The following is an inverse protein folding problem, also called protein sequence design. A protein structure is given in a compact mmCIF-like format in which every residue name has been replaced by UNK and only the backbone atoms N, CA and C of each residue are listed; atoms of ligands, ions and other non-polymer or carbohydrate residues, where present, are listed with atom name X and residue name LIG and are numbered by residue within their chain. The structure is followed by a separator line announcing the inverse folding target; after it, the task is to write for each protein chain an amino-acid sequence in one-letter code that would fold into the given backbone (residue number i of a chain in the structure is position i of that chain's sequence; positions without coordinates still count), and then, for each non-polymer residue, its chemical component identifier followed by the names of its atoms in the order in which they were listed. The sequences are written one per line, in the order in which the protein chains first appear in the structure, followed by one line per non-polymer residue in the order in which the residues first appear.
data_IF_414496809878
#
_entry.id   IF_414496809878
#
_cell.length_a   1.000
_cell.length_b   1.000
_cell.length_c   1.000
_cell.angle_alpha   90.00
_cell.angle_beta   90.00
_cell.angle_gamma   90.00
#
_symmetry.space_group_name_H-M   'P 1'
#
loop_
_entity.id
_entity.type
_entity.pdbx_description
1 polymer ?
#
# COMPACT_ATOMS: atom_id res chain seq x y z
N UNK A 1 0.30 -1.58 -34.15
CA UNK A 1 -0.50 -0.23 -34.49
C UNK A 1 -1.04 -0.32 -35.94
N UNK A 2 -1.70 -0.03 -36.74
CA UNK A 2 -2.45 -0.20 -38.11
C UNK A 2 -2.16 1.25 -39.23
N UNK A 3 -1.80 1.30 -39.93
CA UNK A 3 -1.79 2.64 -40.62
C UNK A 3 -2.19 2.10 -41.70
N UNK A 4 -3.30 3.27 -42.37
CA UNK A 4 -3.50 3.39 -43.68
C UNK A 4 -3.15 4.57 -44.31
N UNK A 5 -3.01 4.54 -45.52
CA UNK A 5 -2.30 5.25 -46.54
C UNK A 5 -3.92 5.66 -47.72
N UNK A 6 -4.24 6.29 -47.72
CA UNK A 6 -5.29 6.54 -48.75
C UNK A 6 -5.10 7.92 -49.94
N UNK A 7 -4.59 7.18 -51.00
CA UNK A 7 -4.70 7.92 -52.16
C UNK A 7 -6.20 8.53 -52.58
N UNK A 8 -6.39 9.82 -52.98
CA UNK A 8 -7.16 10.50 -54.00
C UNK A 8 -7.46 9.88 -55.35
N UNK A 9 -6.66 9.00 -55.82
CA UNK A 9 -6.88 8.42 -57.26
C UNK A 9 -5.83 7.02 -57.29
N UNK A 10 -6.20 5.79 -57.82
CA UNK A 10 -5.34 4.46 -58.07
C UNK A 10 -3.92 5.06 -58.43
N UNK A 11 -3.23 3.99 -57.78
CA UNK A 11 -1.95 4.05 -57.88
C UNK A 11 -1.11 2.52 -58.63
N UNK A 12 -0.42 3.04 -59.54
CA UNK A 12 0.52 1.83 -60.35
C UNK A 12 1.15 0.75 -59.28
N UNK A 13 1.51 1.52 -58.39
CA UNK A 13 2.99 0.79 -57.40
C UNK A 13 2.34 -0.26 -56.96
N UNK A 14 3.05 -1.59 -56.25
CA UNK A 14 2.88 -2.56 -55.55
C UNK A 14 2.98 -1.92 -54.15
N UNK A 15 2.17 -3.20 -53.40
CA UNK A 15 2.18 -2.43 -51.75
C UNK A 15 3.80 -2.70 -51.14
N UNK A 16 4.99 -3.57 -52.25
CA UNK A 16 6.57 -2.98 -51.60
C UNK A 16 7.03 -2.15 -52.02
N UNK A 17 6.75 -1.76 -53.05
CA UNK A 17 7.09 -0.36 -53.56
C UNK A 17 6.81 0.83 -52.62
N UNK A 18 5.25 0.72 -52.22
CA UNK A 18 5.23 1.67 -51.61
C UNK A 18 5.75 2.03 -50.56
N UNK A 19 5.78 0.29 -49.94
CA UNK A 19 6.36 0.10 -48.61
C UNK A 19 8.30 0.86 -48.53
N UNK A 20 9.15 0.88 -49.69
CA UNK A 20 9.73 1.20 -49.85
C UNK A 20 10.24 2.95 -49.92
N UNK A 21 9.24 3.43 -50.35
CA UNK A 21 8.65 4.70 -50.54
C UNK A 21 8.57 5.78 -48.84
N UNK A 22 7.95 4.68 -47.96
CA UNK A 22 7.91 4.95 -46.99
C UNK A 22 8.94 5.35 -45.93
N UNK A 23 9.51 6.11 -45.18
CA UNK A 23 10.80 6.20 -44.38
C UNK A 23 10.08 6.20 -42.74
N UNK A 24 10.54 5.27 -42.07
CA UNK A 24 10.09 5.47 -40.95
C UNK A 24 11.54 5.37 -39.53
N UNK A 25 11.69 6.37 -38.71
CA UNK A 25 13.15 6.75 -37.60
C UNK A 25 13.19 5.21 -37.30
N UNK A 26 12.12 4.84 -36.45
CA UNK A 26 12.86 4.48 -35.65
C UNK A 26 11.70 2.47 -35.65
N UNK A 27 11.11 2.46 -36.87
CA UNK A 27 10.42 1.02 -36.61
C UNK A 27 10.45 0.45 -37.80
N UNK A 28 10.08 -1.01 -37.79
CA UNK A 28 9.43 -1.89 -38.90
C UNK A 28 8.65 -1.25 -39.30
N UNK A 29 8.00 -1.02 -40.78
CA UNK A 29 7.11 -1.05 -41.27
C UNK A 29 6.96 -2.45 -42.01
N UNK A 30 5.78 -3.44 -41.93
CA UNK A 30 5.27 -4.69 -42.58
C UNK A 30 3.67 -4.18 -43.39
N UNK A 31 3.73 -5.07 -44.54
CA UNK A 31 2.43 -5.18 -45.14
C UNK A 31 1.21 -4.95 -44.23
N UNK A 32 0.52 -4.66 -44.61
CA UNK A 32 -0.57 -5.22 -43.69
C UNK A 32 -2.00 -5.56 -44.89
N UNK A 33 -2.33 -6.71 -45.08
CA UNK A 33 -3.26 -7.04 -46.36
C UNK A 33 -4.78 -6.95 -45.15
N UNK A 34 -5.06 -6.02 -45.96
CA UNK A 34 -7.06 -5.71 -45.56
C UNK A 34 -7.01 -6.09 -47.25
N UNK A 35 -8.52 -6.84 -47.12
CA UNK A 35 -9.36 -6.81 -48.33
C UNK A 35 -9.84 -5.55 -49.69
N UNK A 36 -9.02 -4.23 -49.33
CA UNK A 36 -8.84 -4.08 -50.18
C UNK A 36 -8.45 -3.74 -51.55
N UNK A 37 -9.98 -4.52 -52.14
CA UNK A 37 -9.81 -4.81 -53.68
C UNK A 37 -9.08 -3.42 -54.48
N UNK A 38 -9.31 -2.02 -53.78
CA UNK A 38 -9.00 -0.91 -54.40
C UNK A 38 -7.70 -0.47 -54.30
N UNK A 39 -6.77 -0.49 -55.46
CA UNK A 39 -5.69 -0.04 -55.78
C UNK A 39 -5.29 1.62 -55.08
N UNK A 40 -6.16 2.28 -54.10
CA UNK A 40 -6.32 3.19 -53.75
C UNK A 40 -5.89 3.48 -51.98
N UNK A 41 -6.11 2.19 -51.00
CA UNK A 41 -6.28 1.85 -49.88
C UNK A 41 -4.97 0.95 -49.26
N UNK A 42 -3.88 1.61 -48.90
CA UNK A 42 -2.73 0.45 -48.65
C UNK A 42 -2.59 0.22 -47.08
N UNK A 43 -2.29 -0.52 -46.51
CA UNK A 43 -2.62 -0.81 -44.80
C UNK A 43 -1.00 -1.28 -44.41
N UNK A 44 -0.07 -0.30 -43.55
CA UNK A 44 0.85 -1.27 -42.93
C UNK A 44 0.88 -1.38 -41.74
N UNK A 45 1.57 -2.60 -41.49
CA UNK A 45 1.56 -2.72 -39.71
C UNK A 45 3.11 -2.07 -39.14
N UNK A 46 3.01 -1.33 -38.12
CA UNK A 46 4.34 -0.91 -37.74
C UNK A 46 4.24 -1.59 -36.02
N UNK A 47 5.55 -2.30 -36.84
CA UNK A 47 5.72 -3.44 -35.53
C UNK A 47 7.29 -3.04 -35.15
N UNK A 48 7.08 -3.86 -34.23
CA UNK A 48 8.75 -3.99 -33.06
C UNK A 48 9.12 -2.40 -32.43
N UNK A 49 8.06 -1.73 -31.27
CA UNK A 49 8.60 -0.43 -30.90
C UNK A 49 8.21 -1.43 -29.70
N UNK A 50 9.64 -1.52 -28.69
CA UNK A 50 9.47 -1.62 -27.60
C UNK A 50 9.54 -0.93 -26.45
N UNK A 51 9.31 0.29 -26.99
CA UNK A 51 9.23 1.43 -25.80
C UNK A 51 8.56 2.44 -25.80
N UNK A 52 8.27 3.54 -25.39
CA UNK A 52 7.85 4.74 -25.36
C UNK A 52 8.62 5.41 -26.56
N UNK A 53 7.86 6.15 -27.84
CA UNK A 53 8.42 6.93 -28.51
C UNK A 53 7.96 7.71 -29.84
N UNK A 54 8.44 8.68 -30.01
CA UNK A 54 7.95 9.25 -31.19
C UNK A 54 8.42 8.56 -32.78
N UNK A 55 7.49 8.14 -33.69
CA UNK A 55 7.10 8.24 -34.44
C UNK A 55 6.90 8.98 -35.44
N UNK A 56 7.87 9.29 -36.62
CA UNK A 56 8.02 10.28 -37.89
C UNK A 56 7.55 9.22 -38.98
N UNK A 57 6.51 9.41 -39.70
CA UNK A 57 6.56 8.77 -41.39
C UNK A 57 6.07 9.79 -42.08
N UNK A 58 7.06 9.35 -43.20
CA UNK A 58 7.38 10.43 -44.33
C UNK A 58 7.12 9.92 -45.35
N UNK A 59 6.85 9.99 -46.47
CA UNK A 59 6.36 9.73 -47.57
C UNK A 59 6.98 9.85 -48.88
N UNK A 60 7.81 9.23 -49.40
CA UNK A 60 8.68 9.71 -50.54
C UNK A 60 7.49 9.75 -51.85
N UNK A 61 6.89 10.86 -52.11
CA UNK A 61 5.96 10.82 -52.88
C UNK A 61 6.33 10.94 -54.89
N UNK A 62 7.30 11.09 -54.69
CA UNK A 62 8.05 10.75 -56.17
C UNK A 62 8.18 9.74 -56.64
N UNK A 63 8.42 8.79 -55.89
CA UNK A 63 8.41 7.27 -56.04
C UNK A 63 7.04 6.93 -56.31
N UNK A 64 5.83 7.63 -55.63
CA UNK A 64 4.40 6.65 -56.24
C UNK A 64 3.65 7.49 -57.26
N UNK A 65 3.63 6.63 -58.48
CA UNK A 65 2.99 7.24 -59.56
C UNK A 65 1.36 6.81 -59.65
N UNK A 66 0.61 7.77 -59.78
CA UNK A 66 -0.79 7.61 -60.40
C UNK A 66 -1.02 6.64 -61.65
N UNK A 67 -2.22 6.52 -61.39
CA UNK A 67 -2.78 5.50 -62.94
C UNK A 67 -2.48 6.00 -64.06
N UNK A 68 -2.37 7.03 -64.44
CA UNK A 68 -1.91 8.64 -65.35
C UNK A 68 -0.35 8.69 -65.38
N UNK A 69 0.84 8.01 -64.63
CA UNK A 69 2.25 8.03 -64.61
C UNK A 69 2.39 9.11 -63.60
N UNK A 70 1.52 9.95 -63.82
CA UNK A 70 2.02 11.41 -62.62
C UNK A 70 2.07 11.00 -61.20
N UNK A 71 3.43 11.30 -60.68
CA UNK A 71 3.86 11.31 -59.27
C UNK A 71 2.80 11.84 -58.03
N UNK A 72 2.42 11.38 -57.52
CA UNK A 72 1.52 11.72 -56.23
C UNK A 72 2.61 13.34 -55.78
N UNK A 73 1.88 13.65 -55.33
CA UNK A 73 1.92 15.69 -54.96
C UNK A 73 2.79 14.91 -53.29
N UNK A 74 3.87 15.73 -52.80
CA UNK A 74 4.28 16.06 -51.60
C UNK A 74 3.30 16.09 -50.43
N UNK A 75 3.25 15.12 -49.33
CA UNK A 75 2.75 15.53 -47.85
C UNK A 75 3.43 15.80 -46.71
N UNK A 76 3.35 16.44 -45.89
CA UNK A 76 3.86 16.91 -44.41
C UNK A 76 3.88 15.32 -43.65
N UNK A 77 5.56 15.28 -42.99
CA UNK A 77 5.33 13.82 -42.25
C UNK A 77 3.87 13.61 -41.13
N UNK A 78 4.19 12.63 -40.50
CA UNK A 78 2.69 12.25 -39.75
C UNK A 78 3.94 11.86 -38.57
N UNK A 79 3.60 12.80 -37.18
CA UNK A 79 4.10 12.62 -36.65
C UNK A 79 3.45 12.28 -35.28
N UNK A 80 3.37 11.17 -34.24
CA UNK A 80 2.56 10.86 -33.25
C UNK A 80 3.12 10.11 -31.83
N UNK A 81 3.03 10.32 -31.04
CA UNK A 81 3.42 9.37 -29.60
C UNK A 81 3.00 7.91 -29.36
N UNK A 82 3.72 7.03 -29.72
CA UNK A 82 3.51 5.38 -29.86
C UNK A 82 4.19 5.13 -28.23
N UNK A 83 3.59 3.95 -27.78
CA UNK A 83 3.88 3.50 -26.62
C UNK A 83 2.82 2.20 -26.16
N UNK A 84 4.01 1.27 -26.20
CA UNK A 84 3.73 -0.26 -26.12
C UNK A 84 4.11 -0.46 -24.99
N UNK A 85 4.53 -0.01 -23.74
CA UNK A 85 5.39 -0.32 -22.46
C UNK A 85 3.60 -0.40 -21.85
N UNK A 86 3.30 -1.91 -21.23
CA UNK A 86 2.30 -2.19 -19.93
C UNK A 86 2.58 -1.45 -18.40
N UNK A 87 1.65 -0.84 -17.78
CA UNK A 87 2.22 -0.41 -16.82
C UNK A 87 2.90 -1.99 -15.66
N UNK A 88 3.66 -1.85 -14.63
CA UNK A 88 4.11 -3.18 -14.43
C UNK A 88 3.55 -2.39 -12.45
N UNK A 89 3.57 -3.57 -11.67
CA UNK A 89 2.50 -3.04 -10.26
C UNK A 89 3.65 -3.32 -9.03
N UNK A 90 3.80 -2.81 -8.60
CA UNK A 90 4.69 -3.17 -7.29
C UNK A 90 3.61 -3.33 -5.55
N UNK A 91 3.67 -4.17 -4.69
CA UNK A 91 3.07 -4.20 -4.15
C UNK A 91 3.82 -4.20 -2.64
N UNK A 92 3.93 -3.36 -2.05
CA UNK A 92 4.42 -3.32 -0.75
C UNK A 92 4.41 -2.72 0.28
N UNK A 93 4.10 -3.50 1.68
CA UNK A 93 3.87 -2.90 3.13
C UNK A 93 5.23 -2.12 3.63
N UNK A 94 5.07 -1.59 4.75
CA UNK A 94 6.15 -1.33 5.76
C UNK A 94 6.13 -1.93 7.33
N UNK A 95 4.59 -2.55 7.27
CA UNK A 95 3.88 -3.55 8.13
C UNK A 95 4.65 -4.59 8.40
N UNK A 96 5.23 -4.74 9.49
CA UNK A 96 6.00 -6.62 9.53
C UNK A 96 5.29 -7.32 9.46
N UNK A 97 5.95 -8.89 8.68
CA UNK A 97 4.86 -10.00 8.36
C UNK A 97 4.13 -10.62 9.07
N UNK A 98 4.23 -10.16 10.14
CA UNK A 98 3.60 -9.86 11.67
C UNK A 98 2.74 -9.08 12.46
N UNK A 99 1.64 -8.17 11.66
CA UNK A 99 1.59 -7.22 12.20
C UNK A 99 0.38 -7.07 13.70
N UNK A 100 0.42 -6.66 14.45
CA UNK A 100 -0.10 -6.43 15.67
C UNK A 100 -1.43 -6.07 15.96
N UNK A 101 -1.75 -4.75 14.69
CA UNK A 101 -2.91 -4.39 13.88
C UNK A 101 -3.34 -4.76 13.19
N UNK A 102 -4.86 -5.31 13.35
CA UNK A 102 -5.67 -5.67 12.42
C UNK A 102 -5.93 -5.31 10.84
N UNK A 103 -5.41 -3.92 10.73
CA UNK A 103 -5.50 -3.02 9.34
C UNK A 103 -3.99 -3.01 9.02
N UNK A 104 -3.99 -3.16 7.84
CA UNK A 104 -2.21 -3.43 6.91
C UNK A 104 -2.45 -2.46 5.96
N UNK A 105 -2.00 -1.05 6.43
CA UNK A 105 -1.31 -0.26 4.89
C UNK A 105 -0.68 -1.23 4.25
N UNK A 106 -0.91 -0.80 2.35
CA UNK A 106 -0.25 -1.75 1.28
C UNK A 106 -0.06 -0.24 0.29
N UNK A 107 1.21 -0.02 -0.06
CA UNK A 107 1.21 0.91 -1.32
C UNK A 107 1.09 0.00 -2.65
N UNK A 108 0.55 0.73 -3.32
CA UNK A 108 0.41 -0.21 -5.01
C UNK A 108 1.46 1.04 -5.75
N UNK A 109 2.51 0.76 -6.23
CA UNK A 109 3.22 1.07 -7.11
C UNK A 109 3.36 0.94 -8.41
N UNK A 110 2.68 1.87 -9.41
CA UNK A 110 2.56 1.33 -10.77
C UNK A 110 3.87 2.41 -11.28
N UNK A 111 4.72 1.78 -12.00
CA UNK A 111 5.70 2.16 -13.23
C UNK A 111 5.09 3.40 -14.12
N UNK A 112 4.19 3.67 -14.57
CA UNK A 112 3.72 4.48 -15.49
C UNK A 112 2.13 5.01 -14.76
N UNK A 113 1.44 6.51 -15.01
CA UNK A 113 0.17 6.40 -14.24
C UNK A 113 -0.57 5.89 -15.20
N UNK A 114 -1.71 5.42 -14.51
CA UNK A 114 -2.95 4.44 -14.78
C UNK A 114 -4.34 5.41 -14.31
N UNK A 115 -5.26 5.31 -15.05
CA UNK A 115 -6.53 5.85 -14.95
C UNK A 115 -7.86 4.92 -14.49
N UNK A 116 -8.16 5.12 -14.02
CA UNK A 116 -9.81 3.57 -13.49
C UNK A 116 -9.50 3.01 -12.36
N UNK A 117 -8.17 3.32 -11.60
CA UNK A 117 -7.81 2.27 -10.50
C UNK A 117 -9.13 2.25 -9.42
N UNK A 118 -9.37 1.18 -9.34
CA UNK A 118 -10.70 1.00 -8.24
C UNK A 118 -10.58 -0.34 -7.09
N UNK A 119 -11.63 -0.15 -5.92
CA UNK A 119 -11.06 -1.36 -5.37
C UNK A 119 -11.94 -2.78 -5.78
N UNK A 120 -12.87 -2.45 -6.84
CA UNK A 120 -13.09 -4.03 -7.81
C UNK A 120 -11.96 -4.68 -8.41
N UNK A 121 -10.48 -3.91 -9.07
CA UNK A 121 -9.50 -4.40 -9.50
C UNK A 121 -8.26 -5.53 -8.55
N UNK A 122 -9.01 -5.06 -7.33
CA UNK A 122 -7.94 -5.14 -6.08
C UNK A 122 -8.27 -7.18 -5.56
N UNK A 123 -7.78 -8.13 -6.02
CA UNK A 123 -8.16 -9.22 -5.42
C UNK A 123 -7.35 -9.22 -4.45
N UNK A 124 -8.68 -9.80 -3.06
CA UNK A 124 -8.10 -9.20 -1.50
C UNK A 124 -8.20 -11.48 -1.21
N UNK A 125 -8.02 -12.31 -0.79
CA UNK A 125 -8.00 -13.56 -0.04
C UNK A 125 -7.76 -13.07 1.74
N UNK A 126 -9.30 -14.25 2.30
CA UNK A 126 -9.16 -14.28 3.61
C UNK A 126 -8.72 -12.42 4.33
N UNK A 127 -9.06 -11.67 3.58
CA UNK A 127 -9.39 -10.46 4.42
C UNK A 127 -10.31 -9.43 3.39
N UNK A 128 -10.50 -7.77 3.96
CA UNK A 128 -11.05 -7.15 2.80
C UNK A 128 -10.36 -6.16 2.78
N UNK A 129 -10.62 -5.50 1.51
CA UNK A 129 -10.20 -3.92 1.43
C UNK A 129 -10.99 -2.94 1.99
N UNK A 130 -10.67 -2.30 3.03
CA UNK A 130 -11.40 -1.25 4.02
C UNK A 130 -11.39 0.07 3.03
N UNK A 131 -10.37 0.34 2.67
CA UNK A 131 -9.83 1.72 2.14
C UNK A 131 -8.95 1.48 0.71
N UNK A 132 -9.26 2.22 -0.20
CA UNK A 132 -8.66 3.00 -1.32
C UNK A 132 -8.36 4.09 -1.31
N UNK A 133 -6.90 4.79 -1.29
CA UNK A 133 -6.83 6.37 -1.44
C UNK A 133 -5.58 6.50 -2.75
N UNK A 134 -5.57 7.53 -3.54
CA UNK A 134 -5.18 7.67 -4.36
C UNK A 134 -4.18 8.90 -3.89
N UNK A 135 -3.12 8.66 -3.92
CA UNK A 135 -1.75 9.77 -3.31
C UNK A 135 -0.90 10.33 -4.92
N UNK A 136 -0.98 9.50 -6.00
CA UNK A 136 -0.95 10.28 -7.23
C UNK A 136 -1.53 8.90 -8.19
N UNK A 137 -1.08 10.00 -9.38
CA UNK A 137 -2.04 8.57 -10.82
C UNK A 137 -0.95 7.21 -10.76
N UNK A 138 0.06 7.00 -9.92
CA UNK A 138 1.22 5.67 -10.17
C UNK A 138 0.81 5.44 -8.69
N UNK A 139 0.92 5.78 -8.02
CA UNK A 139 1.01 5.35 -6.35
C UNK A 139 -0.63 5.54 -5.68
N UNK A 140 -0.80 4.34 -4.98
CA UNK A 140 -2.25 4.27 -3.80
C UNK A 140 -1.86 3.79 -2.94
N UNK A 141 -2.87 4.01 -1.86
CA UNK A 141 -2.80 3.43 -0.30
C UNK A 141 -3.73 2.35 -0.63
N UNK A 142 -3.63 1.52 0.32
CA UNK A 142 -4.46 0.12 0.27
C UNK A 142 -4.59 0.40 1.81
N UNK A 143 -5.44 0.05 2.64
CA UNK A 143 -6.05 -0.17 4.02
C UNK A 143 -6.69 -2.04 3.62
N UNK A 144 -5.67 -2.58 3.92
CA UNK A 144 -6.24 -4.03 3.99
C UNK A 144 -6.88 -5.00 5.58
N UNK A 145 -7.99 -5.18 5.81
CA UNK A 145 -8.55 -5.69 7.19
C UNK A 145 -7.96 -7.02 6.78
N UNK A 146 -7.17 -7.88 8.00
CA UNK A 146 -7.49 -9.03 8.28
C UNK A 146 -8.45 -9.73 8.89
N UNK A 147 -9.17 -10.61 8.19
CA UNK A 147 -10.50 -10.98 8.84
C UNK A 147 -9.58 -12.12 9.92
N UNK A 148 -9.18 -13.17 10.16
CA UNK A 148 -8.49 -14.04 10.80
C UNK A 148 -7.00 -14.14 11.26
N UNK A 149 -6.62 -15.26 11.89
CA UNK A 149 -4.92 -15.06 11.91
C UNK A 149 -4.18 -16.21 11.15
N UNK A 150 -5.34 -16.13 9.78
CA UNK A 150 -5.02 -16.90 8.46
C UNK A 150 -4.17 -15.85 7.52
N UNK A 151 -3.33 -16.71 6.43
CA UNK A 151 -2.64 -15.84 5.83
C UNK A 151 -3.84 -15.11 4.70
N UNK A 152 -3.75 -13.86 5.01
CA UNK A 152 -3.87 -12.70 3.73
C UNK A 152 -3.45 -12.85 2.44
N UNK A 153 -3.82 -12.69 1.72
CA UNK A 153 -3.14 -12.22 0.45
C UNK A 153 -3.97 -11.52 -0.37
N UNK A 154 -2.99 -10.46 -1.00
CA UNK A 154 -3.47 -9.58 -1.89
C UNK A 154 -2.72 -9.55 -3.13
N UNK A 155 -3.24 -8.94 -4.08
CA UNK A 155 -2.92 -8.95 -5.92
C UNK A 155 -3.96 -8.28 -6.61
N UNK A 156 -2.85 -7.54 -7.44
CA UNK A 156 -3.51 -7.01 -8.58
C UNK A 156 -3.16 -7.76 -9.66
N UNK A 157 -4.38 -8.09 -10.74
CA UNK A 157 -4.22 -9.36 -11.61
C UNK A 157 -3.81 -8.30 -13.02
N UNK A 158 -3.45 -8.83 -13.87
CA UNK A 158 -3.23 -7.92 -15.26
C UNK A 158 -4.34 -7.85 -15.87
N UNK A 159 -4.59 -6.87 -16.61
CA UNK A 159 -6.14 -5.94 -17.54
C UNK A 159 -6.89 -5.48 -16.49
N UNK A 160 -6.33 -4.90 -15.49
CA UNK A 160 -7.56 -4.22 -14.78
C UNK A 160 -7.52 -3.22 -14.59
N UNK A 161 -6.38 -2.55 -15.08
CA UNK A 161 -5.90 -1.02 -15.60
C UNK A 161 -5.34 -0.53 -16.06
N UNK A 162 -5.61 0.72 -17.40
CA UNK A 162 -4.99 0.58 -18.05
C UNK A 162 -4.15 2.21 -18.10
N UNK A 163 -2.68 2.88 -18.54
CA UNK A 163 -2.41 3.81 -18.93
C UNK A 163 -2.74 4.79 -20.39
N UNK A 164 -2.62 5.75 -20.37
CA UNK A 164 -3.21 6.87 -21.30
C UNK A 164 -3.01 6.35 -22.45
N UNK A 165 -2.10 5.23 -22.70
CA UNK A 165 -1.94 4.73 -24.06
C UNK A 165 -3.16 3.63 -24.35
N UNK A 166 -3.61 3.51 -23.69
CA UNK A 166 -4.40 2.13 -23.67
C UNK A 166 -3.77 0.68 -23.39
N UNK A 167 -2.67 0.58 -22.65
CA UNK A 167 -1.95 -0.51 -22.33
C UNK A 167 -2.21 -1.33 -21.12
N UNK A 168 -2.79 -1.83 -21.10
CA UNK A 168 -3.25 -2.61 -19.58
C UNK A 168 -2.07 -2.74 -18.61
N UNK A 169 -2.61 -3.08 -17.09
CA UNK A 169 -1.43 -3.48 -16.68
C UNK A 169 -1.32 -5.17 -16.30
N UNK A 170 0.15 -5.41 -16.48
CA UNK A 170 0.61 -6.63 -15.68
C UNK A 170 -0.19 -7.23 -14.21
N UNK A 171 0.13 -8.13 -14.38
CA UNK A 171 0.02 -8.97 -13.03
C UNK A 171 0.87 -8.34 -11.70
N UNK A 172 0.75 -8.06 -10.34
CA UNK A 172 1.34 -7.65 -9.71
C UNK A 172 2.28 -8.86 -9.01
N UNK A 173 3.12 -8.19 -7.60
CA UNK A 173 3.26 -9.27 -6.96
C UNK A 173 2.13 -9.68 -5.89
N UNK A 174 2.34 -11.14 -5.28
CA UNK A 174 1.56 -11.26 -4.69
C UNK A 174 2.32 -11.03 -3.58
N UNK A 175 1.56 -9.93 -2.78
CA UNK A 175 2.00 -9.29 -1.16
C UNK A 175 1.00 -11.07 -0.28
N UNK A 176 1.98 -11.10 0.78
CA UNK A 176 1.38 -12.25 1.96
C UNK A 176 2.13 -11.70 3.27
N UNK A 177 0.82 -11.86 4.11
CA UNK A 177 1.06 -11.59 5.66
C UNK A 177 0.32 -12.23 6.69
N UNK A 178 0.69 -12.12 7.64
CA UNK A 178 0.10 -13.03 8.90
C UNK A 178 -0.84 -12.28 10.06
N UNK A 179 -2.12 -11.46 10.40
CA UNK A 179 -2.05 -10.95 11.72
C UNK A 179 -2.13 -12.03 12.77
N UNK A 180 -1.49 -11.34 13.99
CA UNK A 180 -0.80 -12.07 14.85
C UNK A 180 -1.80 -11.49 16.47
N UNK A 181 -2.63 -12.43 16.88
CA UNK A 181 -3.31 -12.18 17.62
C UNK A 181 -2.76 -12.88 19.08
N UNK A 182 -2.92 -12.46 20.44
CA UNK A 182 -2.03 -12.99 21.14
C UNK A 182 -2.57 -14.71 21.53
N UNK A 183 -2.26 -15.68 21.49
CA UNK A 183 -2.88 -16.76 21.88
C UNK A 183 -4.10 -16.87 23.46
N UNK A 184 -5.20 -17.28 22.75
CA UNK A 184 -6.09 -17.47 23.90
C UNK A 184 -5.39 -17.82 25.12
N UNK A 185 -4.83 -18.90 24.98
CA UNK A 185 -4.25 -19.59 26.21
C UNK A 185 -3.78 -18.15 27.29
N UNK A 186 -3.03 -17.63 26.38
CA UNK A 186 -1.96 -16.47 27.17
C UNK A 186 -2.87 -15.17 28.12
N UNK A 187 -4.06 -15.33 27.04
CA UNK A 187 -5.49 -14.04 27.81
C UNK A 187 -5.58 -14.85 29.47
N UNK A 188 -6.02 -16.18 29.14
CA UNK A 188 -6.37 -17.03 30.51
C UNK A 188 -5.76 -16.93 31.57
N UNK A 189 -4.59 -17.24 31.12
CA UNK A 189 -2.99 -16.97 31.98
C UNK A 189 -2.87 -15.87 32.90
N UNK A 190 -3.07 -15.09 32.37
CA UNK A 190 -3.11 -13.47 32.44
C UNK A 190 -4.22 -13.08 33.60
N UNK A 191 -5.42 -13.14 32.68
CA UNK A 191 -6.77 -12.86 33.66
C UNK A 191 -6.95 -13.68 35.28
N UNK A 192 -6.57 -15.31 35.05
CA UNK A 192 -6.08 -15.97 36.22
C UNK A 192 -5.43 -15.32 37.21
N UNK A 193 -3.89 -15.15 36.63
CA UNK A 193 -2.96 -14.57 37.61
C UNK A 193 -3.81 -13.09 38.25
N UNK A 194 -4.09 -12.59 37.50
CA UNK A 194 -4.34 -11.03 37.77
C UNK A 194 -5.85 -11.26 38.61
N UNK A 195 -6.60 -12.51 38.66
CA UNK A 195 -7.57 -12.91 39.47
C UNK A 195 -6.79 -13.19 40.62
N UNK A 196 -6.14 -13.97 41.00
CA UNK A 196 -4.77 -14.25 42.03
C UNK A 196 -4.13 -13.41 42.71
N UNK A 197 -3.83 -12.33 42.04
CA UNK A 197 -2.54 -11.09 42.82
C UNK A 197 -4.03 -10.56 43.30
N UNK A 198 -5.11 -9.83 42.80
CA UNK A 198 -6.38 -9.00 43.68
C UNK A 198 -7.30 -9.98 44.54
N UNK A 199 -7.09 -11.27 44.51
CA UNK A 199 -7.36 -11.75 45.66
C UNK A 199 -6.32 -11.91 46.79
N UNK A 200 -4.93 -11.90 46.97
CA UNK A 200 -4.18 -12.27 47.87
C UNK A 200 -3.92 -10.58 48.56
N UNK A 201 -4.00 -9.67 47.67
CA UNK A 201 -4.20 -8.53 48.49
C UNK A 201 -5.11 -8.30 49.42
N UNK A 202 -6.30 -8.47 48.74
CA UNK A 202 -7.41 -8.42 49.56
C UNK A 202 -7.43 -8.89 50.96
N UNK A 203 -6.77 -10.30 50.85
CA UNK A 203 -6.47 -10.69 52.30
C UNK A 203 -5.54 -10.37 53.03
N UNK A 204 -4.16 -10.12 52.54
CA UNK A 204 -3.47 -9.48 53.29
C UNK A 204 -3.91 -8.20 53.87
N UNK A 205 -4.75 -7.06 52.90
CA UNK A 205 -5.46 -6.03 53.29
C UNK A 205 -6.28 -6.15 54.45
N UNK A 206 -7.06 -6.84 54.63
CA UNK A 206 -7.85 -7.68 55.46
C UNK A 206 -6.76 -8.19 57.02
N UNK A 207 -5.85 -8.69 56.92
CA UNK A 207 -5.28 -9.23 57.55
C UNK A 207 -4.57 -7.76 58.50
N UNK A 208 -3.94 -6.96 57.77
CA UNK A 208 -3.05 -5.86 58.29
C UNK A 208 -4.15 -4.79 59.23
N UNK A 209 -5.45 -4.91 58.01
CA UNK A 209 -6.53 -3.79 59.44
C UNK A 209 -6.81 -4.94 60.70
N UNK A 210 -6.95 -6.43 60.63
CA UNK A 210 -7.43 -6.88 61.65
C UNK A 210 -6.61 -7.08 62.83
N UNK A 211 -5.03 -7.01 62.15
CA UNK A 211 -3.60 -6.69 62.95
C UNK A 211 -3.44 -5.29 63.91
N UNK A 212 -4.04 -4.16 62.92
CA UNK A 212 -4.18 -2.99 63.90
C UNK A 212 -4.97 -2.80 64.96
N UNK A 213 -6.63 -3.27 64.02
CA UNK A 213 -7.48 -3.41 65.64
C UNK A 213 -7.00 -3.99 66.85
N UNK A 214 -6.69 -5.34 66.48
CA UNK A 214 -6.19 -6.00 67.61
C UNK A 214 -4.97 -4.84 68.93
N UNK A 215 -3.90 -4.25 67.81
CA UNK A 215 -3.06 -3.88 68.74
C UNK A 215 -3.62 -2.52 69.53
N UNK A 216 -4.50 -1.73 68.55
CA UNK A 216 -5.15 -1.16 69.29
C UNK A 216 -6.24 -1.46 70.40
N UNK A 217 -6.80 -3.01 70.33
CA UNK A 217 -7.71 -3.15 71.48
C UNK A 217 -6.55 -3.15 72.54
N UNK A 218 -5.67 -4.23 72.58
CA UNK A 218 -4.45 -4.49 73.67
C UNK A 218 -4.08 -3.22 74.43
N UNK A 219 -3.80 -2.11 73.46
CA UNK A 219 -3.50 -0.99 74.45
C UNK A 219 -4.48 -0.31 74.83
N UNK A 220 -5.71 -0.39 74.54
CA UNK A 220 -7.05 -0.08 75.30
C UNK A 220 -7.02 -0.77 76.69
N UNK A 221 -6.62 -2.18 76.81
CA UNK A 221 -6.88 -2.84 77.56
C UNK A 221 -5.84 -2.84 78.68
N UNK A 222 -4.45 -2.40 78.12
CA UNK A 222 -3.65 -1.93 79.28
C UNK A 222 -3.66 -0.97 79.80
N UNK A 223 -4.55 -0.26 79.00
CA UNK A 223 -4.65 1.43 79.81
C UNK A 223 -6.08 1.34 80.79
N UNK A 224 -6.24 0.29 81.08
CA UNK A 224 -7.13 0.26 82.47
C UNK A 224 -6.83 0.71 83.97
N UNK A 225 -5.60 0.54 84.05
CA UNK A 225 -5.07 0.15 85.07
C UNK A 225 -3.89 1.58 85.16
N UNK A 226 -4.74 2.12 86.32
CA UNK A 226 -4.09 3.56 86.82
C UNK A 226 -4.08 4.91 85.97
N UNK A 227 -4.77 5.85 85.77
CA UNK A 227 -4.41 7.12 86.27
C UNK A 227 -3.84 7.92 87.39
N UNK A 228 -2.64 7.86 87.24
CA UNK A 228 -2.16 9.22 88.52
C UNK A 228 -1.75 10.68 87.85
N UNK A 229 -3.56 11.50 87.88
CA UNK A 229 -3.05 12.64 87.98
C UNK A 229 -1.59 12.82 89.16
N UNK A 230 -0.89 13.48 88.78
CA UNK A 230 0.03 14.91 89.38
C UNK A 230 0.06 15.98 88.54
N UNK A 231 -0.49 17.29 89.03
CA UNK A 231 -0.21 18.29 88.36
C UNK A 231 1.02 19.29 88.78
N UNK A 232 1.64 20.42 87.72
CA UNK A 232 2.92 20.60 87.49
C UNK A 232 3.37 21.49 88.43
N UNK A 233 4.72 21.79 88.43
CA UNK A 233 4.94 23.34 88.77
C UNK A 233 5.41 22.80 90.31
N UNK A 234 7.10 22.49 90.79
CA UNK A 234 7.14 23.01 92.17
C UNK A 234 9.36 23.36 91.36
N UNK A 235 9.43 24.41 91.33
CA UNK A 235 10.59 25.53 91.38
C UNK A 235 11.98 24.44 92.02
N UNK A 236 13.09 24.71 91.38
CA UNK A 236 13.63 25.99 91.66
C UNK A 236 14.03 25.67 92.75
N UNK A 237 15.80 25.46 93.16
CA UNK A 237 16.70 26.14 93.88
C UNK A 237 18.16 25.46 94.09
N UNK A 238 19.24 26.66 93.67
CA UNK A 238 20.54 26.84 93.65
C UNK A 238 21.01 26.69 95.32
N UNK A 239 22.40 26.41 95.30
CA UNK A 239 23.57 26.32 96.21
C UNK A 239 23.90 25.66 97.53
N UNK A 240 24.84 25.31 98.01
CA UNK A 240 25.70 25.17 98.88
C UNK A 240 25.07 25.58 100.99
N UNK A 241 25.71 24.84 101.69
CA UNK A 241 27.61 24.64 102.32
C UNK A 241 26.88 23.47 102.71
N UNK A 242 27.66 22.70 104.06
CA UNK A 242 28.81 22.86 104.35
C UNK A 242 28.67 22.56 105.91
N UNK A 243 29.89 21.92 106.44
CA UNK A 243 30.12 21.40 108.02
C UNK A 243 28.87 20.58 108.75
N UNK A 244 29.36 20.00 109.58
CA UNK A 244 30.40 19.04 110.47
C UNK A 244 29.67 17.86 110.88
N UNK A 245 30.99 16.78 111.09
CA UNK A 245 31.88 16.55 111.76
C UNK A 245 32.99 14.97 111.09
#
# INVERSE_FOLDING_TARGET
MIIFLDFSIPIRNSTEQILRALHVNSSILTPFHDRSNEARRFSFMLNNISRTEIITIELQATSILGRTGIPVSPVAPITFLFDSMRPSVALRTSSLSRPRDSDINIIAEFTKPVFGFDASMIEVLVGRLTRLQDLSRALYSLTVHAESENEVSVTIPAGKVTDISGNENLASNQLVFKHYSAPAICIALYSFVSAGTIATSLIAAMVLLSSANLEAINILALGGANCPTSNPSMNLNVVQQGEEL
#
